data_IF_806923577054
#
_entry.id   IF_806923577054
#
_cell.length_a   1.000
_cell.length_b   1.000
_cell.length_c   1.000
_cell.angle_alpha   90.00
_cell.angle_beta   90.00
_cell.angle_gamma   90.00
#
_symmetry.space_group_name_H-M   'P 1'
#
loop_
_entity.id
_entity.type
_entity.pdbx_description
1 polymer ?
#
# COMPACT_ATOMS: atom_id res chain seq x y z
N UNK A 1 -10.35 -17.58 10.49
CA UNK A 1 -11.02 -18.34 10.59
C UNK A 1 -11.66 -17.57 11.86
N UNK A 2 -10.91 -16.81 13.15
CA UNK A 2 -11.80 -16.17 13.94
C UNK A 2 -12.17 -15.02 13.41
N UNK A 3 -11.71 -13.97 12.54
CA UNK A 3 -12.15 -12.73 12.14
C UNK A 3 -13.75 -12.64 11.26
N UNK A 4 -13.21 -14.10 10.46
CA UNK A 4 -14.19 -14.11 9.33
C UNK A 4 -15.74 -14.24 10.49
N UNK A 5 -15.72 -15.17 11.28
CA UNK A 5 -16.85 -15.37 12.56
C UNK A 5 -17.44 -13.52 13.15
N UNK A 6 -16.61 -12.70 13.23
CA UNK A 6 -16.94 -11.52 13.46
C UNK A 6 -17.83 -10.50 12.49
N UNK A 7 -17.52 -10.80 11.07
CA UNK A 7 -18.04 -9.66 9.84
C UNK A 7 -19.40 -11.09 9.71
N UNK A 8 -19.71 -12.12 9.87
CA UNK A 8 -20.52 -13.26 9.56
C UNK A 8 -21.95 -12.45 9.82
N UNK A 9 -22.40 -11.68 10.73
CA UNK A 9 -23.68 -10.79 11.39
C UNK A 9 -23.75 -10.08 9.90
N UNK A 10 -22.43 -9.17 9.76
CA UNK A 10 -22.86 -8.03 8.51
C UNK A 10 -22.86 -8.56 7.13
N UNK A 11 -22.23 -9.72 7.14
CA UNK A 11 -22.40 -10.84 5.57
C UNK A 11 -23.46 -10.92 5.55
N UNK A 12 -24.36 -11.87 6.01
CA UNK A 12 -25.79 -11.99 6.63
C UNK A 12 -26.38 -10.90 5.87
N UNK A 13 -26.52 -9.84 6.92
CA UNK A 13 -27.91 -9.40 6.94
C UNK A 13 -27.45 -7.99 5.50
N UNK A 14 -26.29 -8.14 5.15
CA UNK A 14 -25.97 -7.29 3.77
C UNK A 14 -26.50 -7.98 2.60
N UNK A 15 -25.97 -9.36 2.52
CA UNK A 15 -27.22 -11.17 1.49
C UNK A 15 -28.57 -10.47 1.47
N UNK A 16 -28.72 -10.32 2.95
CA UNK A 16 -30.49 -10.22 2.72
C UNK A 16 -31.42 -9.40 2.32
N UNK A 17 -30.24 -8.01 2.72
CA UNK A 17 -30.50 -6.48 2.16
C UNK A 17 -30.48 -6.59 0.68
N UNK A 18 -29.57 -7.01 0.03
CA UNK A 18 -29.34 -7.27 -1.16
C UNK A 18 -30.28 -7.72 -2.41
N UNK A 19 -31.00 -9.05 -1.77
CA UNK A 19 -32.12 -9.59 -2.53
C UNK A 19 -33.47 -8.62 -2.22
N UNK A 20 -34.16 -8.44 -1.00
CA UNK A 20 -34.82 -8.30 -0.68
C UNK A 20 -34.90 -6.12 -1.30
N UNK A 21 -33.90 -5.77 -0.98
CA UNK A 21 -33.87 -4.35 -1.66
C UNK A 21 -33.56 -3.76 -2.65
N UNK A 22 -32.90 -4.90 -3.08
CA UNK A 22 -31.98 -4.45 -4.19
C UNK A 22 -30.28 -4.19 -3.94
N UNK A 23 -30.15 -4.12 -5.01
CA UNK A 23 -28.39 -3.37 -4.95
C UNK A 23 -28.53 -2.16 -4.12
N UNK A 24 -27.30 -1.65 -3.91
CA UNK A 24 -27.10 0.07 -3.93
C UNK A 24 -27.29 1.23 -5.15
N UNK A 25 -26.10 0.19 -5.66
CA UNK A 25 -26.25 1.02 -7.09
C UNK A 25 -26.60 -0.57 -8.56
N UNK A 26 -27.13 -0.49 -9.83
CA UNK A 26 -27.68 -1.19 -10.57
C UNK A 26 -26.41 -2.16 -11.01
N UNK A 27 -24.64 -1.66 -10.95
CA UNK A 27 -23.54 -2.55 -11.26
C UNK A 27 -23.30 -2.99 -10.47
N UNK A 28 -23.40 -3.26 -8.97
CA UNK A 28 -23.20 -4.04 -7.91
C UNK A 28 -23.65 -5.03 -7.73
N UNK A 29 -23.03 -6.57 -8.20
CA UNK A 29 -23.46 -7.60 -7.58
C UNK A 29 -23.14 -8.01 -6.45
N UNK A 30 -23.72 -9.30 -5.52
CA UNK A 30 -23.71 -9.65 -4.16
C UNK A 30 -22.31 -9.63 -3.83
N UNK A 31 -21.40 -9.93 -4.37
CA UNK A 31 -19.79 -10.09 -4.33
C UNK A 31 -19.58 -8.52 -4.04
N UNK A 32 -19.58 -8.16 -4.85
CA UNK A 32 -19.18 -6.04 -4.92
C UNK A 32 -19.82 -5.75 -3.98
N UNK A 33 -21.20 -5.97 -3.08
CA UNK A 33 -21.86 -5.27 -1.82
C UNK A 33 -21.60 -5.69 -0.44
N UNK A 34 -21.14 -7.13 -0.62
CA UNK A 34 -20.38 -7.12 0.47
C UNK A 34 -19.20 -7.18 0.57
N UNK A 35 -18.37 -7.01 -0.63
CA UNK A 35 -17.10 -6.61 -0.16
C UNK A 35 -17.15 -5.28 0.30
N UNK A 36 -17.65 -4.40 -0.39
CA UNK A 36 -17.72 -2.87 0.25
C UNK A 36 -18.29 -2.74 1.56
N UNK A 37 -19.52 -3.70 2.29
CA UNK A 37 -20.26 -3.59 3.23
C UNK A 37 -18.67 -4.21 4.22
N UNK A 38 -17.93 -4.75 3.84
CA UNK A 38 -16.71 -5.10 4.49
C UNK A 38 -15.90 -4.11 5.16
N UNK A 39 -15.46 -3.60 3.83
CA UNK A 39 -15.00 -2.20 3.57
C UNK A 39 -15.31 -0.83 4.47
N UNK A 40 -16.46 -0.87 4.64
CA UNK A 40 -17.33 0.07 5.21
C UNK A 40 -17.09 0.17 6.69
N UNK A 41 -17.21 -1.23 7.07
CA UNK A 41 -17.11 -1.93 8.49
C UNK A 41 -15.68 -1.45 9.02
N UNK A 42 -14.79 -1.83 8.35
CA UNK A 42 -13.21 -2.19 8.75
C UNK A 42 -12.87 -0.45 8.61
N UNK A 43 -13.21 0.27 7.87
CA UNK A 43 -12.78 1.87 7.68
C UNK A 43 -13.97 2.76 8.51
N UNK A 44 -14.79 2.18 9.48
CA UNK A 44 -15.97 2.64 10.41
C UNK A 44 -14.77 3.89 11.64
N UNK A 45 -15.24 4.86 11.68
CA UNK A 45 -14.28 5.70 12.67
C UNK A 45 -14.40 4.87 13.75
N UNK A 46 -15.26 3.56 14.14
CA UNK A 46 -15.05 3.33 15.68
C UNK A 46 -14.27 2.06 15.53
N UNK A 47 -13.93 1.21 14.61
CA UNK A 47 -12.80 0.22 14.22
C UNK A 47 -11.81 1.04 14.43
N UNK A 48 -11.25 1.97 13.50
CA UNK A 48 -10.33 2.59 13.14
C UNK A 48 -9.51 3.50 14.32
N UNK A 49 -10.44 4.30 14.68
CA UNK A 49 -10.24 5.50 16.17
C UNK A 49 -9.95 4.60 17.40
N UNK A 50 -9.23 3.12 17.88
CA UNK A 50 -9.08 2.58 18.58
C UNK A 50 -7.70 2.18 18.51
N UNK A 51 -6.95 2.27 17.52
CA UNK A 51 -5.95 1.86 16.96
C UNK A 51 -4.97 3.17 16.50
N UNK A 52 -3.95 2.61 16.99
CA UNK A 52 -2.48 3.94 16.73
C UNK A 52 -2.36 2.71 14.88
N UNK A 53 -1.36 4.04 14.25
CA UNK A 53 -1.44 3.93 12.91
C UNK A 53 -0.47 2.62 12.68
N UNK A 54 0.46 2.17 13.54
CA UNK A 54 1.56 1.46 13.69
C UNK A 54 0.71 0.18 13.82
N UNK A 55 -0.25 0.01 14.51
CA UNK A 55 -1.36 -1.29 14.98
C UNK A 55 -1.92 -1.68 14.11
N UNK A 56 -2.13 -0.87 12.74
CA UNK A 56 -3.07 -0.76 11.48
C UNK A 56 -2.38 -1.42 10.12
N UNK A 57 -1.27 -0.81 10.48
CA UNK A 57 -0.24 -1.30 9.29
C UNK A 57 0.31 -2.89 9.51
N UNK A 58 0.83 -3.20 10.60
CA UNK A 58 1.27 -4.55 11.86
C UNK A 58 -0.08 -5.41 11.28
N UNK A 59 -1.84 -4.84 11.21
CA UNK A 59 -2.47 -5.82 11.03
C UNK A 59 -3.16 -6.06 9.52
N UNK A 60 -2.56 -5.55 9.12
CA UNK A 60 -2.57 -5.45 7.20
C UNK A 60 -1.84 -5.68 7.05
N UNK A 61 -0.17 -6.19 7.45
CA UNK A 61 0.81 -6.54 6.71
C UNK A 61 0.56 -7.75 6.22
N UNK A 62 -0.46 -7.95 5.13
CA UNK A 62 -0.56 -9.45 4.79
C UNK A 62 -0.03 -9.65 3.37
N UNK A 63 1.24 -10.28 3.37
CA UNK A 63 2.08 -10.15 2.32
C UNK A 63 1.33 -11.31 1.54
N UNK A 64 0.92 -10.68 0.09
CA UNK A 64 0.69 -11.79 -0.77
C UNK A 64 2.32 -12.54 -1.78
N UNK A 65 1.51 -13.70 -1.66
CA UNK A 65 3.02 -14.58 -2.55
C UNK A 65 3.34 -14.27 -3.98
N UNK A 66 4.40 -14.64 -4.12
CA UNK A 66 4.86 -13.85 -5.63
C UNK A 66 4.97 -15.00 -6.87
N UNK A 67 4.36 -14.12 -7.57
CA UNK A 67 3.60 -14.73 -8.54
C UNK A 67 4.90 -15.51 -9.92
N UNK A 68 3.70 -16.64 -9.98
CA UNK A 68 5.30 -17.55 -10.96
C UNK A 68 5.90 -16.70 -12.43
N UNK A 69 7.01 -17.30 -11.81
CA UNK A 69 7.76 -16.30 -12.98
C UNK A 69 8.63 -14.72 -12.69
N UNK A 70 8.20 -14.37 -11.61
CA UNK A 70 8.62 -13.25 -10.37
C UNK A 70 9.78 -13.70 -9.72
N UNK A 71 10.79 -12.96 -9.52
CA UNK A 71 11.75 -12.90 -8.45
C UNK A 71 11.74 -11.32 -7.71
N UNK A 72 11.69 -11.84 -6.50
CA UNK A 72 12.37 -10.47 -5.56
C UNK A 72 13.15 -10.77 -4.93
N UNK A 73 13.83 -9.43 -4.88
CA UNK A 73 15.19 -8.61 -4.35
C UNK A 73 15.46 -7.54 -3.35
N UNK A 74 14.94 -8.45 -2.06
CA UNK A 74 14.82 -7.01 -1.05
C UNK A 74 16.25 -6.00 -1.06
N UNK A 75 16.25 -5.23 -1.05
CA UNK A 75 17.20 -4.36 -0.58
C UNK A 75 17.25 -3.50 0.31
N UNK A 76 17.78 -1.93 0.74
CA UNK A 76 17.98 -1.35 2.01
C UNK A 76 18.45 0.00 1.06
N UNK A 77 17.47 1.17 0.50
CA UNK A 77 17.95 2.60 -0.16
C UNK A 77 18.69 3.31 1.33
N UNK A 78 20.22 3.90 0.91
CA UNK A 78 20.66 3.97 1.84
C UNK A 78 19.86 5.70 2.06
N UNK A 79 20.16 6.21 3.60
CA UNK A 79 18.89 7.63 3.93
C UNK A 79 19.84 8.76 3.57
N UNK A 80 20.87 8.45 2.89
CA UNK A 80 21.75 10.25 2.66
C UNK A 80 20.54 10.31 1.33
N UNK A 81 19.99 9.95 0.63
CA UNK A 81 19.21 10.66 -0.14
C UNK A 81 17.70 10.51 -0.05
N UNK A 82 17.56 10.70 1.44
CA UNK A 82 16.22 11.60 1.89
C UNK A 82 16.88 12.47 2.39
N UNK A 83 17.81 13.18 3.12
CA UNK A 83 18.27 14.19 3.36
C UNK A 83 18.37 14.98 1.91
N UNK A 84 19.41 14.56 0.76
CA UNK A 84 19.70 15.25 -0.25
C UNK A 84 18.05 15.10 -0.75
N UNK A 85 16.86 14.69 -0.39
CA UNK A 85 15.81 15.32 -1.06
C UNK A 85 15.04 16.54 0.40
N UNK A 86 15.78 16.31 1.42
CA UNK A 86 14.80 17.15 2.56
C UNK A 86 15.51 18.46 1.52
N UNK A 87 16.65 19.26 1.52
CA UNK A 87 16.81 20.11 0.66
C UNK A 87 15.69 20.55 -0.15
N UNK A 88 15.22 20.07 -1.17
CA UNK A 88 14.62 20.09 -1.98
C UNK A 88 13.22 20.40 -1.23
N UNK A 89 12.62 19.65 -0.74
CA UNK A 89 11.38 19.91 0.19
C UNK A 89 11.40 21.35 0.57
N UNK A 90 12.04 21.43 1.38
CA UNK A 90 12.17 22.31 2.04
C UNK A 90 11.66 24.10 1.02
N UNK A 91 12.58 23.33 0.07
CA UNK A 91 12.34 24.78 -0.88
C UNK A 91 11.06 25.01 -1.45
N UNK A 92 10.20 23.91 -1.10
CA UNK A 92 8.90 23.83 -2.22
C UNK A 92 7.94 23.84 -0.78
N UNK A 93 8.22 23.45 0.38
CA UNK A 93 6.95 23.18 0.93
C UNK A 93 7.16 25.14 2.06
N UNK A 94 8.38 25.98 1.43
CA UNK A 94 8.51 27.62 1.84
C UNK A 94 6.90 27.81 2.44
N UNK A 95 6.21 27.93 1.09
CA UNK A 95 5.25 28.97 1.60
C UNK A 95 4.16 28.33 2.22
N UNK A 96 3.95 26.99 2.72
CA UNK A 96 3.37 26.21 3.43
C UNK A 96 3.43 26.12 4.62
N UNK A 97 4.25 26.88 5.11
CA UNK A 97 4.64 26.33 6.67
C UNK A 97 4.09 26.71 7.48
N UNK A 98 2.94 27.46 7.28
CA UNK A 98 2.05 27.89 8.35
C UNK A 98 0.83 26.68 8.54
N UNK A 99 1.07 25.94 7.51
CA UNK A 99 -0.18 24.57 7.46
C UNK A 99 0.66 23.25 7.83
N UNK A 100 1.87 23.27 7.93
CA UNK A 100 2.74 22.18 7.94
C UNK A 100 3.21 21.88 9.43
N UNK A 101 2.80 20.71 9.34
CA UNK A 101 3.37 19.75 11.27
C UNK A 101 5.18 20.28 11.02
N UNK A 102 5.79 20.01 12.02
CA UNK A 102 7.15 20.22 12.07
C UNK A 102 7.71 18.81 11.95
N UNK A 103 6.95 17.76 12.42
CA UNK A 103 7.87 16.45 11.94
C UNK A 103 8.06 16.01 11.26
N UNK A 104 7.63 16.65 9.75
CA UNK A 104 7.83 16.46 8.46
C UNK A 104 9.76 16.46 8.48
N UNK A 105 10.44 16.75 9.38
CA UNK A 105 11.84 17.67 8.93
C UNK A 105 12.12 16.40 10.18
N UNK A 106 11.75 16.06 10.99
CA UNK A 106 12.53 14.56 11.56
C UNK A 106 12.85 13.60 10.56
N UNK A 107 13.77 13.62 10.17
CA UNK A 107 13.83 12.46 9.28
C UNK A 107 14.53 11.08 10.25
N UNK A 108 13.94 9.85 9.87
CA UNK A 108 14.15 8.91 10.73
C UNK A 108 15.74 8.70 9.64
N UNK A 109 16.77 7.83 10.80
CA UNK A 109 18.02 8.08 10.40
C UNK A 109 18.22 6.41 9.67
N UNK A 110 17.32 5.52 9.80
CA UNK A 110 16.94 4.08 9.10
C UNK A 110 16.57 4.12 8.17
N UNK A 111 17.81 3.07 7.18
CA UNK A 111 17.56 2.89 5.07
C UNK A 111 16.40 2.60 5.21
N UNK A 112 15.79 2.92 4.08
CA UNK A 112 14.60 2.43 3.17
C UNK A 112 14.24 1.08 3.04
N UNK A 113 13.29 0.51 3.54
CA UNK A 113 13.33 -1.16 2.76
C UNK A 113 12.79 -0.95 1.58
N UNK A 114 13.04 -1.65 0.64
CA UNK A 114 12.52 -1.81 -1.12
C UNK A 114 12.83 -2.87 -1.14
N UNK A 115 12.03 -3.48 -2.48
CA UNK A 115 12.36 -4.77 -3.43
C UNK A 115 12.56 -4.05 -4.45
N UNK A 116 13.22 -5.12 -5.18
CA UNK A 116 12.94 -5.23 -6.95
C UNK A 116 12.44 -6.67 -7.13
N UNK A 117 11.18 -6.69 -8.00
CA UNK A 117 10.03 -7.27 -8.73
C UNK A 117 10.71 -7.33 -10.22
N UNK A 118 11.56 -8.74 -10.24
CA UNK A 118 11.93 -8.82 -11.67
C UNK A 118 11.59 -10.45 -12.17
N UNK A 119 11.56 -10.59 -13.40
CA UNK A 119 11.72 -11.72 -14.32
C UNK A 119 12.99 -12.32 -14.52
N UNK A 120 13.09 -13.52 -13.46
CA UNK A 120 14.21 -14.54 -13.47
C UNK A 120 15.21 -14.63 -14.95
N UNK A 121 16.21 -14.39 -14.85
CA UNK A 121 17.10 -14.17 -16.65
C UNK A 121 16.55 -13.42 -17.91
N UNK A 122 16.12 -12.58 -17.52
CA UNK A 122 15.32 -11.56 -18.41
C UNK A 122 16.49 -11.21 -19.06
N UNK A 123 17.94 -11.13 -19.02
CA UNK A 123 18.62 -10.70 -19.29
C UNK A 123 18.56 -8.96 -19.25
N UNK A 124 17.92 -8.50 -18.34
CA UNK A 124 18.13 -6.81 -18.19
C UNK A 124 19.11 -6.05 -18.22
N UNK A 125 20.40 -6.45 -17.65
CA UNK A 125 21.89 -6.06 -18.05
C UNK A 125 22.34 -5.98 -19.30
N UNK A 126 21.75 -6.89 -20.12
CA UNK A 126 22.44 -6.83 -21.24
C UNK A 126 21.50 -6.16 -22.50
N UNK A 127 20.54 -5.03 -22.23
CA UNK A 127 19.59 -4.20 -23.06
C UNK A 127 19.91 -3.36 -23.13
N UNK A 128 19.77 -2.62 -24.33
CA UNK A 128 20.16 -1.18 -24.84
C UNK A 128 19.05 -0.25 -24.26
N UNK A 129 17.89 -0.81 -24.05
CA UNK A 129 17.06 0.46 -23.00
C UNK A 129 16.25 -0.46 -21.80
N UNK A 130 16.60 -0.27 -20.74
CA UNK A 130 16.18 -0.79 -19.65
C UNK A 130 15.10 -0.06 -19.04
N UNK A 131 13.86 -1.15 -18.87
CA UNK A 131 12.77 -0.20 -18.60
C UNK A 131 12.60 -0.31 -16.83
N UNK A 132 12.04 1.18 -16.18
CA UNK A 132 11.94 0.67 -14.52
C UNK A 132 10.79 1.20 -14.28
N UNK A 133 10.19 0.20 -13.21
CA UNK A 133 8.67 1.53 -12.56
C UNK A 133 8.76 1.32 -11.35
N UNK A 134 8.57 2.55 -10.82
CA UNK A 134 8.79 2.93 -9.18
C UNK A 134 7.06 2.80 -9.14
N UNK A 135 6.64 1.73 -8.17
CA UNK A 135 5.86 1.11 -7.78
C UNK A 135 5.53 1.62 -5.93
N UNK A 136 4.50 2.63 -5.75
CA UNK A 136 4.14 2.88 -4.40
C UNK A 136 2.64 2.48 -4.46
N UNK A 137 2.59 1.50 -3.49
CA UNK A 137 1.68 0.81 -2.81
C UNK A 137 0.23 1.74 -2.47
N UNK A 138 -0.60 1.03 -2.39
CA UNK A 138 -2.01 1.86 -1.63
C UNK A 138 -2.17 1.61 -0.44
N UNK A 139 -3.55 2.20 0.36
CA UNK A 139 -3.83 1.87 1.19
C UNK A 139 -3.70 3.00 2.46
N UNK A 140 -3.83 4.50 1.83
CA UNK A 140 -4.18 5.32 2.53
C UNK A 140 -2.88 5.90 3.43
N UNK A 141 -1.85 5.31 3.52
CA UNK A 141 -0.49 5.72 4.37
C UNK A 141 -0.67 5.44 5.86
N UNK A 142 -1.52 4.37 5.61
CA UNK A 142 -1.51 3.60 7.11
C UNK A 142 -1.49 2.55 6.83
N UNK A 143 -2.28 2.09 5.63
CA UNK A 143 -2.30 0.01 5.28
C UNK A 143 -1.38 -0.74 4.61
N UNK A 144 -1.43 -1.61 4.50
CA UNK A 144 -0.50 -2.28 3.64
C UNK A 144 0.70 -2.35 3.97
N UNK A 145 0.84 -2.77 2.56
CA UNK A 145 3.07 -3.04 2.32
C UNK A 145 3.08 -3.37 1.06
N UNK A 146 4.14 -3.03 1.05
CA UNK A 146 5.11 -3.66 -0.48
C UNK A 146 4.40 -5.00 -1.16
N UNK A 147 4.97 -6.15 0.22
CA UNK A 147 4.71 -7.18 0.26
C UNK A 147 3.29 -7.98 -0.17
N UNK A 148 1.91 -6.57 0.00
CA UNK A 148 0.73 -7.32 0.24
C UNK A 148 0.61 -6.81 -1.29
N UNK A 149 1.17 -6.14 -2.30
CA UNK A 149 1.03 -5.51 -3.50
C UNK A 149 1.16 -6.70 -4.24
N UNK A 150 2.12 -7.65 -4.43
CA UNK A 150 3.11 -8.81 -4.92
C UNK A 150 2.54 -9.53 -6.02
N UNK A 151 0.96 -9.49 -5.69
CA UNK A 151 0.00 -9.94 -6.51
C UNK A 151 -0.33 -9.04 -7.80
N UNK A 152 -0.32 -7.74 -7.57
CA UNK A 152 -0.43 -6.58 -8.42
C UNK A 152 1.37 -6.08 -9.39
N UNK A 153 2.20 -6.15 -8.56
CA UNK A 153 3.35 -5.80 -9.40
C UNK A 153 4.37 -6.87 -10.04
N UNK A 154 4.04 -8.10 -9.67
CA UNK A 154 4.58 -9.61 -10.05
C UNK A 154 3.89 -9.63 -11.52
N UNK A 155 2.87 -9.37 -11.72
CA UNK A 155 2.24 -9.43 -13.24
C UNK A 155 2.81 -8.19 -14.19
N UNK A 156 2.61 -7.22 -13.74
CA UNK A 156 3.02 -5.65 -14.37
C UNK A 156 4.36 -5.77 -15.09
N UNK A 157 5.68 -6.68 -13.67
CA UNK A 157 6.84 -7.12 -14.42
C UNK A 157 7.26 -7.53 -15.62
N UNK A 158 6.19 -8.47 -15.32
CA UNK A 158 6.09 -9.56 -16.88
C UNK A 158 5.62 -9.11 -18.17
N UNK A 159 4.28 -8.27 -17.50
CA UNK A 159 4.01 -7.50 -19.11
C UNK A 159 4.08 -6.66 -19.06
N UNK A 160 4.64 -5.55 -18.83
CA UNK A 160 5.75 -4.03 -18.79
C UNK A 160 7.15 -4.35 -19.20
N UNK A 161 7.58 -6.15 -19.06
CA UNK A 161 8.76 -6.20 -19.23
C UNK A 161 9.95 -5.09 -18.80
N UNK A 162 9.60 -5.21 -17.78
CA UNK A 162 10.32 -3.97 -16.67
C UNK A 162 10.59 -4.88 -15.46
N UNK A 163 11.49 -3.98 -14.66
CA UNK A 163 12.10 -3.86 -13.27
C UNK A 163 11.11 -3.28 -12.62
N UNK A 164 9.90 -3.57 -11.63
CA UNK A 164 9.60 -2.89 -10.64
C UNK A 164 10.71 -2.61 -9.29
N UNK A 165 10.67 -1.43 -8.94
CA UNK A 165 11.20 -0.51 -7.98
C UNK A 165 9.75 -0.89 -6.84
N UNK A 166 9.17 -1.96 -6.02
CA UNK A 166 8.50 -1.86 -4.70
C UNK A 166 9.10 -1.01 -3.94
N UNK A 167 8.69 -0.17 -3.42
CA UNK A 167 8.54 0.69 -2.78
C UNK A 167 7.23 1.77 -1.96
N UNK A 168 8.01 1.15 -0.49
CA UNK A 168 7.07 1.74 1.22
C UNK A 168 6.95 0.99 1.84
N UNK A 169 7.33 0.68 2.81
CA UNK A 169 6.23 0.56 4.43
C UNK A 169 6.44 1.79 5.21
N UNK A 170 4.72 2.47 4.99
CA UNK A 170 4.69 3.47 5.66
C UNK A 170 5.17 3.91 7.12
N UNK A 171 5.53 3.33 7.84
CA UNK A 171 6.47 3.37 9.32
C UNK A 171 7.64 4.27 8.90
N UNK A 172 8.07 4.48 7.88
CA UNK A 172 9.12 5.32 7.16
C UNK A 172 8.92 6.68 6.65
N UNK A 173 7.66 6.75 6.89
CA UNK A 173 6.67 8.36 5.88
C UNK A 173 6.03 8.76 7.24
N UNK A 174 6.84 9.47 8.09
CA UNK A 174 5.86 9.80 8.77
C UNK A 174 4.92 11.31 9.05
N UNK A 175 5.83 11.47 7.69
CA UNK A 175 5.31 13.04 6.73
C UNK A 175 3.46 13.00 6.53
N UNK A 176 3.36 12.11 6.06
CA UNK A 176 1.65 12.36 5.51
C UNK A 176 0.68 12.12 6.19
N UNK A 177 0.34 11.84 7.54
CA UNK A 177 -0.82 11.10 8.53
C UNK A 177 -1.38 11.97 9.40
N UNK A 178 -0.61 13.50 8.91
CA UNK A 178 -1.51 14.66 10.26
C UNK A 178 -2.29 15.28 9.34
N UNK A 179 -3.09 14.83 8.55
CA UNK A 179 -4.39 15.62 8.40
C UNK A 179 -5.51 15.43 8.73
#
# INVERSE_FOLDING_TARGET
MAELIKFSPLLISTSIKHYLNGPPRPSWDLKFHLTWALYKSIFSYTSMGAKTIEQMQEDTFRPTPVQAGAMINEFKINNKYRHEAQVHLEKILKPYEHVLDTEWRDLNDNEINAEWVQVPNDEWEKREIRKTILYLHGGGYYLCSKESHRNITSPIAKKADARILGKLNFREMKFLINF
#
